data_IF_450382606030
#
_entry.id   IF_450382606030
#
_cell.length_a   1.000
_cell.length_b   1.000
_cell.length_c   1.000
_cell.angle_alpha   90.00
_cell.angle_beta   90.00
_cell.angle_gamma   90.00
#
_symmetry.space_group_name_H-M   'P 1'
#
loop_
_entity.id
_entity.type
_entity.pdbx_description
1 polymer ?
#
# COMPACT_ATOMS: atom_id res chain seq x y z
N UNK A 1 25.21 -8.79 1.59
CA UNK A 1 24.69 -7.83 2.56
C UNK A 1 24.04 -8.95 3.77
N UNK A 2 24.59 -10.26 4.30
CA UNK A 2 24.43 -10.87 5.42
C UNK A 2 24.88 -9.98 6.58
N UNK A 3 25.47 -8.89 6.34
CA UNK A 3 25.57 -8.13 7.81
C UNK A 3 24.47 -7.28 8.46
N UNK A 4 24.12 -6.76 6.97
CA UNK A 4 22.51 -5.48 7.51
C UNK A 4 21.26 -6.68 8.12
N UNK A 5 21.26 -7.97 7.43
CA UNK A 5 20.38 -8.78 8.30
C UNK A 5 20.75 -8.95 9.62
N UNK A 6 21.94 -9.25 9.61
CA UNK A 6 22.60 -9.67 11.11
C UNK A 6 22.27 -8.63 12.40
N UNK A 7 22.41 -7.20 12.00
CA UNK A 7 22.68 -6.17 12.61
C UNK A 7 20.94 -6.27 13.31
N UNK A 8 20.16 -6.50 12.31
CA UNK A 8 18.75 -5.95 12.20
C UNK A 8 18.32 -7.28 13.61
N UNK A 9 18.23 -8.47 13.33
CA UNK A 9 17.89 -9.21 14.16
C UNK A 9 18.72 -9.47 15.42
N UNK A 10 19.95 -8.96 15.48
CA UNK A 10 20.63 -8.55 16.96
C UNK A 10 20.13 -7.11 17.59
N UNK A 11 19.41 -6.67 17.23
CA UNK A 11 19.06 -5.17 17.71
C UNK A 11 19.73 -4.22 17.37
N UNK A 12 21.45 -4.65 17.45
CA UNK A 12 22.72 -3.80 17.10
C UNK A 12 21.72 -2.47 15.55
N UNK A 13 20.84 -2.57 15.22
CA UNK A 13 21.03 -1.82 13.86
C UNK A 13 21.01 -0.49 14.04
N UNK A 14 21.36 0.32 13.62
CA UNK A 14 21.68 2.31 13.78
C UNK A 14 20.87 2.43 12.49
N UNK A 15 20.19 3.87 12.58
CA UNK A 15 19.81 5.07 11.66
C UNK A 15 20.48 5.26 10.86
N UNK A 16 21.97 5.86 11.24
CA UNK A 16 22.80 5.21 10.61
C UNK A 16 23.33 4.38 9.82
N UNK A 17 23.22 2.90 10.08
CA UNK A 17 23.32 1.82 8.92
C UNK A 17 22.61 2.20 7.78
N UNK A 18 23.88 2.09 6.78
CA UNK A 18 23.17 2.18 5.02
C UNK A 18 22.20 0.63 4.86
N UNK A 19 21.20 0.30 5.66
CA UNK A 19 20.40 -0.89 4.82
C UNK A 19 19.86 -0.15 3.58
N UNK A 20 20.90 -0.64 2.79
CA UNK A 20 20.23 -0.26 1.10
C UNK A 20 18.75 -0.48 1.16
N UNK A 21 17.74 0.37 0.90
CA UNK A 21 16.53 0.83 0.27
C UNK A 21 16.00 0.48 1.56
N UNK A 22 15.91 0.84 2.93
CA UNK A 22 14.76 1.03 3.86
C UNK A 22 14.79 2.66 4.54
N UNK A 23 16.13 3.04 4.59
CA UNK A 23 16.31 4.07 5.27
C UNK A 23 17.38 5.25 4.68
N UNK A 24 17.87 5.13 4.08
CA UNK A 24 18.52 5.93 2.57
C UNK A 24 17.34 7.24 2.73
N UNK A 25 17.24 8.40 2.90
CA UNK A 25 16.78 9.66 3.11
C UNK A 25 17.36 9.93 1.92
N UNK A 26 16.91 9.86 0.82
CA UNK A 26 17.99 11.21 -0.56
C UNK A 26 18.96 11.12 -1.33
N UNK A 27 19.04 9.54 -1.51
CA UNK A 27 20.70 9.52 -2.31
C UNK A 27 20.08 8.28 -3.31
N UNK A 28 19.18 8.28 -4.27
CA UNK A 28 19.03 6.85 -5.19
C UNK A 28 17.41 6.92 -5.69
N UNK A 29 17.00 6.80 -6.75
CA UNK A 29 16.19 6.53 -7.41
C UNK A 29 15.36 4.58 -6.72
N UNK A 30 16.49 4.90 -5.41
CA UNK A 30 16.22 3.04 -4.61
C UNK A 30 15.54 3.26 -3.33
N UNK A 31 15.56 4.09 -2.84
CA UNK A 31 15.05 4.52 -1.38
C UNK A 31 13.00 4.57 -1.64
N UNK A 32 12.48 3.93 -0.99
CA UNK A 32 10.80 4.51 -0.61
C UNK A 32 10.54 5.64 -0.73
N UNK A 33 11.13 6.98 -0.46
CA UNK A 33 11.51 8.21 -0.73
C UNK A 33 11.52 8.37 -2.50
N UNK A 34 12.63 7.89 -2.55
CA UNK A 34 13.02 8.93 -4.11
C UNK A 34 12.36 7.86 -4.75
N UNK A 35 11.18 7.02 -4.74
CA UNK A 35 10.73 6.16 -5.45
C UNK A 35 9.07 6.83 -5.92
N UNK A 36 8.74 6.92 -4.74
CA UNK A 36 7.37 7.90 -4.06
C UNK A 36 7.48 9.32 -4.57
N UNK A 37 8.09 9.83 -4.70
CA UNK A 37 8.12 11.23 -5.13
C UNK A 37 8.01 11.54 -6.56
N UNK A 38 7.89 11.03 -7.53
CA UNK A 38 8.20 10.77 -8.81
C UNK A 38 6.93 10.44 -9.50
N UNK A 39 6.44 8.83 -8.28
CA UNK A 39 5.07 8.36 -8.47
C UNK A 39 3.79 9.06 -8.44
N UNK A 40 4.03 10.23 -7.31
CA UNK A 40 3.12 10.81 -6.31
C UNK A 40 2.75 12.15 -7.59
N UNK A 41 3.91 12.44 -8.01
CA UNK A 41 4.03 13.69 -9.44
C UNK A 41 3.32 13.33 -10.43
N UNK A 42 3.64 11.95 -10.85
CA UNK A 42 2.71 11.30 -12.04
C UNK A 42 1.62 11.27 -11.48
N UNK A 43 1.09 10.83 -10.75
CA UNK A 43 -0.18 10.80 -10.01
C UNK A 43 -1.09 12.17 -10.07
N UNK A 44 -0.50 13.06 -9.52
CA UNK A 44 -0.76 14.35 -9.40
C UNK A 44 -1.25 15.32 -11.15
N UNK A 45 -0.19 14.74 -11.41
CA UNK A 45 -0.65 15.02 -13.41
C UNK A 45 -1.58 14.24 -13.70
N UNK A 46 -2.22 12.96 -13.70
CA UNK A 46 -3.04 12.40 -13.93
C UNK A 46 -4.61 13.38 -13.63
N UNK A 47 -4.86 13.37 -12.11
CA UNK A 47 -5.80 14.20 -11.54
C UNK A 47 -5.63 15.57 -12.28
N UNK A 48 -5.27 16.23 -12.01
CA UNK A 48 -4.91 17.93 -12.51
C UNK A 48 -5.51 17.62 -14.33
N UNK A 49 -5.62 17.23 -14.69
CA UNK A 49 -5.30 16.82 -16.75
C UNK A 49 -6.25 16.15 -16.99
N UNK A 50 -7.28 15.25 -16.39
CA UNK A 50 -8.18 14.22 -16.19
C UNK A 50 -9.01 14.71 -17.20
N UNK A 51 -9.69 15.77 -17.06
CA UNK A 51 -11.09 16.70 -17.31
C UNK A 51 -10.14 17.39 -18.82
N UNK A 52 -8.86 17.11 -19.47
CA UNK A 52 -8.95 17.16 -20.77
C UNK A 52 -9.11 15.86 -21.91
N UNK A 53 -9.53 15.06 -21.18
CA UNK A 53 -9.56 13.64 -21.99
C UNK A 53 -10.84 13.47 -22.33
N UNK A 54 -11.58 13.56 -23.42
CA UNK A 54 -12.79 12.65 -23.45
C UNK A 54 -13.07 11.21 -23.46
N UNK A 55 -13.36 11.40 -21.90
CA UNK A 55 -13.67 9.49 -21.15
C UNK A 55 -14.96 9.74 -20.79
N UNK A 56 -15.63 8.78 -21.06
CA UNK A 56 -16.63 8.31 -20.46
C UNK A 56 -16.71 8.15 -18.88
N UNK A 57 -18.21 8.70 -18.07
CA UNK A 57 -17.88 8.84 -16.68
C UNK A 57 -17.52 7.49 -15.76
N UNK A 58 -17.61 6.08 -16.45
CA UNK A 58 -16.72 4.96 -15.97
C UNK A 58 -15.31 5.43 -16.31
N UNK A 59 -14.60 5.27 -17.24
CA UNK A 59 -13.82 5.22 -17.90
C UNK A 59 -12.70 6.90 -16.63
N UNK A 60 -13.16 7.74 -16.34
CA UNK A 60 -12.77 8.62 -15.59
C UNK A 60 -13.17 8.57 -13.96
N UNK A 61 -14.09 7.60 -13.62
CA UNK A 61 -14.22 6.99 -11.75
C UNK A 61 -12.90 5.86 -12.35
N UNK A 62 -12.75 5.08 -13.45
CA UNK A 62 -11.59 4.35 -13.13
C UNK A 62 -10.31 4.51 -13.17
N UNK A 63 -10.05 5.47 -13.93
CA UNK A 63 -8.66 6.34 -13.58
C UNK A 63 -8.44 6.73 -12.38
N UNK A 64 -9.18 7.83 -12.23
CA UNK A 64 -9.72 8.49 -11.34
C UNK A 64 -9.07 7.50 -9.53
N UNK A 65 -10.15 6.58 -9.81
CA UNK A 65 -10.06 6.14 -8.74
C UNK A 65 -8.27 5.02 -8.43
N UNK A 66 -8.14 4.80 -9.60
CA UNK A 66 -6.39 3.76 -9.20
C UNK A 66 -5.68 5.23 -9.15
N UNK A 67 -5.78 6.47 -9.57
CA UNK A 67 -4.93 7.90 -9.31
C UNK A 67 -4.80 7.78 -7.93
N UNK A 68 -6.07 8.19 -7.32
CA UNK A 68 -5.56 7.95 -5.82
C UNK A 68 -5.78 6.65 -4.75
N UNK A 69 -5.75 6.33 -5.57
CA UNK A 69 -5.20 4.51 -4.71
C UNK A 69 -3.29 4.62 -4.54
N UNK A 70 -2.66 5.01 -6.21
CA UNK A 70 -1.79 4.92 -5.62
C UNK A 70 -0.61 6.35 -5.34
N UNK A 71 -1.55 7.41 -5.10
CA UNK A 71 -1.04 8.15 -4.47
C UNK A 71 -0.97 8.15 -2.83
N UNK A 72 -2.20 7.03 -2.59
CA UNK A 72 -2.13 6.72 -0.86
C UNK A 72 -1.10 5.86 -0.69
N UNK A 73 -0.94 5.05 -1.69
CA UNK A 73 -0.49 3.83 -1.43
C UNK A 73 1.28 3.91 -1.69
N UNK A 74 1.79 5.06 -2.62
CA UNK A 74 3.23 5.52 -2.27
C UNK A 74 3.48 6.26 -0.79
N UNK A 75 2.41 7.23 -0.52
CA UNK A 75 2.47 8.17 0.33
C UNK A 75 2.45 7.05 1.50
N UNK A 76 1.29 6.11 1.79
CA UNK A 76 1.69 4.73 3.06
C UNK A 76 3.49 4.50 2.99
N UNK A 77 3.94 4.24 1.97
CA UNK A 77 5.15 3.61 1.92
C UNK A 77 6.15 4.30 2.32
N UNK A 78 5.90 5.44 2.47
CA UNK A 78 6.78 6.67 2.91
C UNK A 78 6.43 6.96 4.46
N UNK A 79 5.21 7.30 4.66
CA UNK A 79 4.87 8.11 5.99
C UNK A 79 4.92 6.67 6.98
N UNK A 80 4.73 5.73 6.77
CA UNK A 80 5.09 4.56 7.63
C UNK A 80 6.16 3.87 8.58
N UNK A 81 7.09 4.49 7.45
CA UNK A 81 9.16 4.49 7.34
C UNK A 81 9.57 5.85 8.28
N UNK A 82 9.36 7.08 7.72
CA UNK A 82 10.04 8.08 8.32
C UNK A 82 8.70 9.31 8.95
N UNK A 83 7.73 8.57 9.27
CA UNK A 83 6.37 9.72 9.60
C UNK A 83 6.05 10.24 9.22
N UNK A 84 5.42 11.56 9.46
CA UNK A 84 4.73 12.23 8.87
C UNK A 84 5.39 13.25 7.37
N UNK A 85 4.99 13.37 6.51
CA UNK A 85 5.43 14.39 5.68
C UNK A 85 4.94 15.36 4.68
N UNK A 86 5.09 16.08 4.22
CA UNK A 86 4.77 17.19 3.47
C UNK A 86 3.14 16.92 3.07
N UNK A 87 2.10 17.35 2.67
CA UNK A 87 0.99 17.27 2.07
C UNK A 87 1.44 18.09 0.16
N UNK A 88 1.85 16.20 -0.24
CA UNK A 88 1.68 16.84 -2.15
C UNK A 88 0.42 16.53 -2.45
N UNK A 89 0.04 17.35 -3.00
CA UNK A 89 -2.10 17.10 -3.31
C UNK A 89 -1.31 17.75 -4.66
N UNK A 90 -0.77 19.18 -5.15
CA UNK A 90 -0.78 19.67 -6.48
C UNK A 90 0.51 19.71 -7.05
N UNK A 91 0.53 20.14 -8.62
CA UNK A 91 1.82 19.98 -9.59
C UNK A 91 2.23 21.30 -8.78
N UNK A 92 3.77 20.94 -8.51
CA UNK A 92 4.39 22.49 -7.88
C UNK A 92 5.26 22.38 -8.93
N UNK A 93 5.69 23.43 -9.75
CA UNK A 93 6.03 24.39 -10.83
C UNK A 93 7.73 24.24 -10.81
N UNK A 94 8.25 23.80 -9.50
CA UNK A 94 9.97 23.67 -9.39
C UNK A 94 10.05 25.51 -8.72
N UNK A 95 10.86 25.20 -8.07
CA UNK A 95 11.18 26.82 -7.24
C UNK A 95 11.41 26.74 -6.16
N UNK A 96 11.27 27.55 -5.50
CA UNK A 96 11.48 27.27 -3.46
C UNK A 96 9.78 27.08 -2.99
N UNK A 97 9.60 26.18 -3.08
CA UNK A 97 8.65 24.80 -2.61
C UNK A 97 8.53 24.55 -1.61
N UNK A 98 9.43 25.21 -0.53
CA UNK A 98 9.69 25.07 1.20
C UNK A 98 8.05 24.37 1.80
N UNK A 99 7.38 23.06 1.43
CA UNK A 99 6.62 22.99 1.76
C UNK A 99 6.74 21.58 3.14
N UNK A 100 5.74 22.87 4.08
CA UNK A 100 6.15 22.61 5.75
C UNK A 100 6.19 20.84 5.98
N UNK A 101 6.92 20.13 6.88
CA UNK A 101 6.49 18.72 7.07
C UNK A 101 5.37 18.49 7.81
N UNK A 102 4.66 17.91 7.81
CA UNK A 102 3.00 17.68 9.06
C UNK A 102 3.15 16.23 9.68
N UNK A 103 2.32 16.18 10.88
CA UNK A 103 2.76 15.03 11.70
C UNK A 103 1.85 13.95 10.56
N UNK A 104 2.51 12.80 11.95
CA UNK A 104 2.13 11.10 10.85
C UNK A 104 0.52 11.61 10.40
N UNK A 105 -0.19 11.82 12.07
CA UNK A 105 -1.64 11.79 11.92
C UNK A 105 -2.08 13.09 10.63
N UNK A 106 -1.76 13.94 10.31
CA UNK A 106 -1.90 14.89 9.26
C UNK A 106 -1.97 14.01 8.25
N UNK A 107 -0.54 13.62 7.67
CA UNK A 107 -0.64 12.83 6.71
C UNK A 107 -1.08 11.79 6.37
N UNK A 108 -1.07 10.84 7.45
CA UNK A 108 -2.51 9.80 7.54
C UNK A 108 -3.75 10.34 7.15
N UNK A 109 -4.49 11.35 7.72
CA UNK A 109 -5.88 11.71 7.39
C UNK A 109 -6.21 12.20 6.27
N UNK A 110 -5.57 12.91 5.48
CA UNK A 110 -5.19 13.47 4.09
C UNK A 110 -4.82 11.71 3.21
N UNK A 111 -3.93 11.24 3.24
CA UNK A 111 -3.98 10.21 2.78
C UNK A 111 -5.15 8.81 2.78
N UNK A 112 -5.91 8.79 3.85
CA UNK A 112 -7.09 8.21 4.19
C UNK A 112 -8.45 8.98 3.49
N UNK A 113 -8.52 10.12 3.20
CA UNK A 113 -9.01 10.74 2.35
C UNK A 113 -8.90 10.51 0.95
N UNK A 114 -7.99 10.19 0.33
CA UNK A 114 -7.66 9.63 -1.10
C UNK A 114 -8.08 8.28 -1.35
N UNK A 115 -7.74 7.16 -0.36
CA UNK A 115 -8.20 5.95 -0.03
C UNK A 115 -9.62 5.97 -0.17
N UNK A 116 -10.52 6.90 -0.11
CA UNK A 116 -11.99 6.91 0.41
C UNK A 116 -12.63 7.43 -0.88
N UNK A 117 -11.99 8.33 -1.67
CA UNK A 117 -11.62 8.91 -3.02
C UNK A 117 -11.97 7.17 -3.74
N UNK A 118 -10.89 6.38 -4.09
CA UNK A 118 -10.48 5.83 -4.03
C UNK A 118 -11.48 4.48 -4.34
N UNK A 119 -11.93 4.12 -2.82
CA UNK A 119 -13.20 3.46 -2.89
C UNK A 119 -14.66 3.73 -3.27
N UNK A 120 -14.52 5.15 -3.82
CA UNK A 120 -15.49 5.48 -4.26
C UNK A 120 -15.86 5.40 -5.87
N UNK A 121 -14.70 5.22 -6.30
CA UNK A 121 -14.23 4.93 -8.00
C UNK A 121 -13.87 3.80 -8.26
N UNK A 122 -13.74 3.12 -7.82
CA UNK A 122 -12.86 1.64 -8.05
C UNK A 122 -14.05 0.65 -8.40
N UNK A 123 -13.76 0.26 -9.25
CA UNK A 123 -14.78 -1.03 -9.76
C UNK A 123 -14.52 -2.29 -8.63
N UNK A 124 -15.55 -2.79 -8.82
CA UNK A 124 -15.27 -4.11 -7.73
C UNK A 124 -14.86 -5.50 -8.34
N UNK A 125 -14.59 -5.54 -9.82
CA UNK A 125 -13.72 -5.97 -10.51
C UNK A 125 -13.11 -5.96 -11.79
N UNK A 126 -11.93 -6.40 -12.45
CA UNK A 126 -11.47 -5.87 -13.96
C UNK A 126 -11.40 -7.09 -14.64
N UNK A 127 -11.97 -6.84 -16.10
CA UNK A 127 -11.62 -7.69 -17.01
C UNK A 127 -10.15 -8.55 -16.85
N UNK A 128 -10.31 -10.31 -17.21
CA UNK A 128 -9.17 -10.69 -16.89
C UNK A 128 -7.34 -10.39 -17.87
N UNK A 129 -8.00 -9.88 -18.68
CA UNK A 129 -6.78 -8.55 -19.49
C UNK A 129 -6.28 -7.98 -18.79
N UNK A 130 -7.29 -7.08 -17.33
CA UNK A 130 -7.00 -6.11 -17.19
C UNK A 130 -6.26 -6.36 -15.12
N UNK A 131 -6.44 -7.50 -15.31
CA UNK A 131 -6.47 -7.73 -13.53
C UNK A 131 -4.84 -7.34 -12.99
N UNK A 132 -4.78 -7.42 -11.80
CA UNK A 132 -3.99 -6.74 -11.03
C UNK A 132 -3.80 -5.61 -10.90
N UNK A 133 -4.68 -4.41 -11.40
CA UNK A 133 -4.94 -3.38 -11.04
C UNK A 133 -5.97 -3.09 -9.36
N UNK A 134 -5.79 -2.17 -8.40
CA UNK A 134 -6.70 -2.13 -7.68
C UNK A 134 -7.94 -2.26 -7.83
N UNK A 135 -9.03 -2.86 -6.73
CA UNK A 135 -10.27 -2.82 -6.70
C UNK A 135 -10.89 -2.32 -5.84
N UNK A 136 -12.35 -1.84 -5.24
CA UNK A 136 -12.80 -1.44 -4.43
C UNK A 136 -12.67 -2.47 -3.08
N UNK A 137 -12.70 -3.66 -3.26
CA UNK A 137 -11.85 -4.55 -1.92
C UNK A 137 -10.75 -4.62 -1.81
N UNK A 138 -9.69 -4.19 -2.32
CA UNK A 138 -8.18 -3.71 -2.32
C UNK A 138 -7.72 -2.25 -1.65
N UNK A 139 -8.88 -1.18 -1.99
CA UNK A 139 -8.83 -0.23 -1.52
C UNK A 139 -9.66 -0.40 0.04
N UNK A 140 -10.67 -0.69 0.68
CA UNK A 140 -11.13 -1.64 1.47
C UNK A 140 -10.22 -1.56 2.49
N UNK A 141 -9.18 -2.67 2.18
CA UNK A 141 -8.94 -3.32 2.77
C UNK A 141 -7.20 -2.49 2.78
N UNK A 142 -6.93 -1.70 1.88
CA UNK A 142 -5.69 -0.66 2.36
C UNK A 142 -6.32 0.55 3.09
N UNK A 143 -7.28 0.97 3.37
CA UNK A 143 -8.11 1.52 4.08
C UNK A 143 -7.95 1.49 6.27
N UNK A 144 -8.32 -0.18 6.29
CA UNK A 144 -8.15 -0.80 7.50
C UNK A 144 -6.07 -0.80 7.86
N UNK A 145 -5.68 -1.31 6.78
CA UNK A 145 -3.99 -1.56 7.10
C UNK A 145 -3.31 0.01 7.81
N UNK A 146 -4.65 1.62 6.41
CA UNK A 146 -3.49 2.39 6.94
C UNK A 146 -4.29 3.14 8.82
N UNK A 147 -5.25 2.98 8.92
CA UNK A 147 -5.67 3.10 10.21
C UNK A 147 -5.26 2.24 11.48
N UNK A 148 -5.04 1.03 10.94
CA UNK A 148 -4.05 0.21 11.72
C UNK A 148 -2.62 0.94 12.62
N UNK A 149 -1.87 1.14 11.50
CA UNK A 149 -0.69 1.92 11.28
C UNK A 149 -0.77 3.52 12.00
N UNK A 150 -2.23 4.19 11.94
CA UNK A 150 -2.42 5.30 12.40
C UNK A 150 -2.94 5.34 14.12
N UNK A 151 -3.63 4.26 14.44
CA UNK A 151 -3.37 3.71 15.37
C UNK A 151 -2.46 2.80 16.65
N UNK A 152 -1.72 3.12 15.88
CA UNK A 152 -0.05 2.23 16.50
C UNK A 152 0.20 3.20 18.04
N UNK A 153 0.91 2.66 18.31
CA UNK A 153 1.74 3.72 19.61
C UNK A 153 2.73 4.15 19.48
N UNK A 154 3.59 3.55 17.96
CA UNK A 154 4.65 4.02 17.84
C UNK A 154 4.82 5.63 16.76
N UNK A 155 3.58 5.26 16.05
CA UNK A 155 3.15 6.54 15.16
C UNK A 155 1.99 8.00 15.99
N UNK A 156 1.99 7.40 17.58
CA UNK A 156 1.83 8.52 18.68
C UNK A 156 2.54 9.84 18.96
N UNK A 157 3.68 9.34 18.18
CA UNK A 157 4.62 10.65 18.35
C UNK A 157 4.70 11.56 17.66
N UNK A 158 4.62 13.17 18.43
CA UNK A 158 5.23 13.93 17.50
C UNK A 158 6.24 14.46 16.47
N UNK A 159 6.40 15.37 15.43
CA UNK A 159 7.61 15.20 15.20
C UNK A 159 9.05 15.36 15.79
N UNK A 160 8.96 15.77 17.26
CA UNK A 160 10.18 16.11 17.91
C UNK A 160 10.38 14.83 18.89
N UNK A 161 9.24 13.95 18.88
CA UNK A 161 9.27 13.05 20.25
C UNK A 161 9.42 11.64 19.74
N UNK A 162 10.43 11.02 20.29
CA UNK A 162 10.56 9.56 20.30
C UNK A 162 10.18 8.74 21.42
N UNK A 163 8.81 9.15 22.39
CA UNK A 163 8.70 8.32 23.32
C UNK A 163 7.39 7.45 22.70
N UNK A 164 7.34 6.37 23.41
CA UNK A 164 6.02 5.55 22.47
C UNK A 164 4.69 6.02 23.39
N UNK A 165 3.62 6.32 22.89
CA UNK A 165 2.59 6.89 24.03
C UNK A 165 1.42 5.85 24.10
N UNK A 166 0.84 6.37 24.74
CA UNK A 166 0.08 4.75 25.21
C UNK A 166 -1.40 4.85 23.83
N UNK A 167 -2.04 3.88 23.95
CA UNK A 167 -2.76 3.20 22.56
C UNK A 167 -3.68 4.09 22.32
N UNK A 168 -4.20 4.81 21.31
CA UNK A 168 -5.30 5.87 21.14
C UNK A 168 -6.58 4.90 20.85
N UNK A 169 -7.46 4.65 21.99
CA UNK A 169 -8.46 3.16 21.52
C UNK A 169 -9.33 3.84 20.22
N UNK A 170 -9.73 5.52 20.21
CA UNK A 170 -10.56 6.02 18.99
C UNK A 170 -10.31 5.57 17.66
N UNK A 171 -8.69 6.11 17.52
CA UNK A 171 -7.87 5.38 16.03
C UNK A 171 -7.85 3.89 15.83
N UNK A 172 -8.02 2.73 17.39
CA UNK A 172 -8.27 1.46 17.02
C UNK A 172 -9.27 1.34 16.46
N UNK A 173 -10.51 1.78 17.39
CA UNK A 173 -11.83 1.45 16.93
C UNK A 173 -12.51 2.14 15.31
N UNK A 174 -11.77 3.32 14.87
CA UNK A 174 -11.50 3.50 13.33
C UNK A 174 -11.20 2.34 12.84
N UNK A 175 -10.00 1.64 12.70
CA UNK A 175 -8.97 0.70 12.36
C UNK A 175 -10.25 -0.50 12.35
N UNK A 176 -10.87 -1.11 13.50
CA UNK A 176 -12.09 -2.05 13.78
C UNK A 176 -13.02 -1.82 13.00
N UNK A 177 -13.51 -0.98 12.43
CA UNK A 177 -14.76 -0.23 11.78
C UNK A 177 -14.28 -0.46 10.09
N UNK A 178 -13.12 0.07 10.29
CA UNK A 178 -12.66 -0.16 8.34
C UNK A 178 -12.30 -1.50 8.25
N UNK A 179 -11.78 -2.47 8.87
CA UNK A 179 -11.42 -3.65 8.71
C UNK A 179 -13.00 -4.48 8.54
N UNK A 180 -13.96 -4.38 9.91
CA UNK A 180 -15.22 -4.65 9.40
C UNK A 180 -15.99 -4.46 8.03
N UNK A 181 -15.96 -3.04 7.71
CA UNK A 181 -16.21 -3.01 6.66
C UNK A 181 -15.95 -3.82 5.48
N UNK A 182 -14.13 -3.75 5.20
CA UNK A 182 -13.39 -4.65 4.30
C UNK A 182 -14.35 -5.93 3.90
N UNK A 183 -14.24 -6.60 5.07
CA UNK A 183 -14.66 -8.08 5.88
C UNK A 183 -16.25 -8.23 4.97
N UNK A 184 -16.72 -7.31 5.76
CA UNK A 184 -18.57 -7.14 5.33
C UNK A 184 -18.72 -7.08 3.56
N UNK A 185 -18.12 -5.74 3.35
CA UNK A 185 -18.02 -6.12 1.68
C UNK A 185 -16.99 -6.94 0.82
N UNK A 186 -16.38 -8.11 1.38
CA UNK A 186 -15.80 -9.04 0.67
C UNK A 186 -17.09 -10.68 0.97
N UNK A 187 -17.96 -9.94 2.15
CA UNK A 187 -19.05 -11.62 2.09
C UNK A 187 -19.90 -11.41 1.07
N UNK A 188 -20.37 -9.87 1.02
CA UNK A 188 -21.53 -9.52 0.29
C UNK A 188 -21.21 -9.56 -1.00
N UNK A 189 -20.09 -9.55 -2.01
CA UNK A 189 -19.98 -9.47 -2.92
C UNK A 189 -18.56 -10.95 -3.84
N UNK A 190 -19.08 -11.60 -2.48
CA UNK A 190 -18.21 -12.88 -2.83
C UNK A 190 -18.59 -13.79 -4.38
N UNK A 191 -20.20 -13.66 -4.72
CA UNK A 191 -20.29 -14.25 -6.00
C UNK A 191 -19.45 -13.49 -7.13
N UNK A 192 -19.68 -12.37 -6.82
CA UNK A 192 -18.93 -11.24 -8.37
C UNK A 192 -17.62 -11.19 -8.47
N UNK A 193 -17.05 -11.68 -7.27
CA UNK A 193 -15.47 -10.94 -7.28
C UNK A 193 -14.60 -12.17 -7.05
N UNK A 194 -15.34 -13.27 -6.34
CA UNK A 194 -14.58 -14.95 -6.61
C UNK A 194 -13.59 -14.45 -5.24
N UNK A 195 -13.22 -13.75 -4.68
CA UNK A 195 -12.87 -13.52 -3.24
C UNK A 195 -13.23 -13.90 -2.21
N UNK A 196 -12.98 -14.48 -1.07
CA UNK A 196 -13.10 -15.04 -0.07
C UNK A 196 -12.22 -15.74 0.75
N UNK A 197 -12.01 -16.00 1.90
CA UNK A 197 -11.53 -17.05 2.88
C UNK A 197 -11.76 -18.01 2.01
N UNK A 198 -10.68 -18.61 2.15
CA UNK A 198 -10.13 -20.58 1.99
C UNK A 198 -10.65 -21.51 3.03
N UNK A 199 -10.98 -22.25 2.96
CA UNK A 199 -11.03 -23.40 3.75
C UNK A 199 -9.96 -23.73 4.19
N UNK A 200 -9.88 -24.30 5.28
CA UNK A 200 -8.58 -25.22 6.31
C UNK A 200 -8.39 -26.02 5.36
N UNK A 201 -9.08 -27.10 4.54
CA UNK A 201 -8.65 -27.78 3.44
C UNK A 201 -7.75 -27.07 2.34
N UNK A 202 -8.24 -26.60 2.09
CA UNK A 202 -7.79 -25.34 0.75
C UNK A 202 -6.20 -24.49 1.08
N UNK A 203 -6.39 -24.14 2.61
CA UNK A 203 -5.82 -23.09 3.19
C UNK A 203 -4.03 -23.32 2.69
N UNK A 204 -3.69 -24.46 3.29
CA UNK A 204 -2.40 -25.50 2.84
C UNK A 204 -2.48 -24.93 1.16
N UNK A 205 -2.92 -25.70 0.42
CA UNK A 205 -3.15 -25.76 -1.03
C UNK A 205 -2.59 -24.22 -1.94
N UNK A 206 -3.11 -22.81 -1.29
CA UNK A 206 -2.74 -21.55 -1.68
C UNK A 206 -1.17 -21.58 -1.49
N UNK A 207 -0.43 -21.95 -0.65
CA UNK A 207 0.73 -21.83 -0.90
C UNK A 207 1.78 -22.89 -1.85
N UNK A 208 1.53 -24.06 -1.40
CA UNK A 208 2.04 -25.08 -2.23
C UNK A 208 1.61 -25.49 -3.99
N UNK A 209 0.36 -24.84 -3.99
CA UNK A 209 0.06 -25.20 -5.62
C UNK A 209 -0.23 -23.78 -6.52
N UNK A 210 1.22 -23.33 -6.34
CA UNK A 210 1.25 -22.06 -7.33
C UNK A 210 0.56 -21.38 -8.56
N UNK A 211 0.04 -22.23 -9.07
CA UNK A 211 -0.99 -22.54 -10.64
C UNK A 211 -2.22 -22.86 -10.72
N UNK A 212 -2.68 -22.66 -9.24
CA UNK A 212 -4.21 -23.31 -9.44
C UNK A 212 -4.61 -21.87 -9.03
N UNK A 213 -6.12 -22.03 -9.52
CA UNK A 213 -7.23 -21.41 -9.08
C UNK A 213 -7.42 -20.71 -7.74
N UNK A 214 -7.14 -21.56 -6.50
CA UNK A 214 -7.18 -21.37 -5.57
C UNK A 214 -6.56 -19.84 -4.99
N UNK A 215 -4.99 -19.81 -5.82
CA UNK A 215 -4.30 -18.33 -5.21
C UNK A 215 -4.98 -16.79 -5.39
N UNK A 216 -6.24 -17.17 -6.54
CA UNK A 216 -7.03 -15.74 -6.61
C UNK A 216 -8.20 -15.84 -5.18
N UNK A 217 -8.45 -16.73 -4.20
CA UNK A 217 -9.90 -16.74 -3.78
C UNK A 217 -8.85 -15.86 -2.35
N UNK A 218 -8.07 -15.80 -1.74
CA UNK A 218 -7.79 -15.04 -0.61
C UNK A 218 -7.07 -13.91 -1.08
N UNK A 219 -6.74 -13.88 -2.26
CA UNK A 219 -5.76 -12.43 -2.70
C UNK A 219 -6.47 -11.14 -3.46
N UNK A 220 -6.32 -10.36 -2.30
CA UNK A 220 -6.99 -8.70 -2.55
C UNK A 220 -6.54 -8.56 -3.41
N UNK A 221 -5.39 -8.36 -3.65
CA UNK A 221 -4.92 -7.71 -4.37
C UNK A 221 -3.17 -7.90 -4.58
N UNK A 222 -2.52 -8.25 -5.86
CA UNK A 222 -1.37 -8.41 -6.52
C UNK A 222 -0.94 -7.54 -7.63
N UNK A 223 0.36 -7.87 -7.61
CA UNK A 223 1.63 -6.78 -8.48
C UNK A 223 1.47 -8.16 -9.45
N UNK A 224 0.61 -8.06 -10.67
CA UNK A 224 1.35 -9.18 -11.90
C UNK A 224 2.96 -8.42 -12.03
N UNK A 225 3.83 -10.02 -12.08
CA UNK A 225 4.61 -10.03 -12.30
C UNK A 225 5.14 -11.14 -13.35
N UNK A 226 5.67 -10.83 -14.39
CA UNK A 226 6.09 -11.38 -15.57
C UNK A 226 7.31 -12.20 -14.79
N UNK A 227 7.36 -13.52 -14.95
CA UNK A 227 8.62 -14.05 -14.80
C UNK A 227 9.81 -13.63 -15.48
N UNK A 228 10.87 -13.59 -15.27
CA UNK A 228 11.81 -13.42 -15.74
C UNK A 228 12.74 -14.89 -15.36
N UNK A 229 13.36 -15.42 -15.96
CA UNK A 229 13.89 -16.82 -16.09
C UNK A 229 15.30 -16.24 -15.33
N UNK A 230 15.14 -15.41 -14.34
CA UNK A 230 16.28 -15.21 -13.36
C UNK A 230 14.97 -15.29 -11.99
N UNK A 231 14.11 -15.32 -11.75
CA UNK A 231 12.85 -15.73 -11.01
C UNK A 231 12.24 -16.42 -10.52
N UNK A 232 12.15 -17.31 -11.59
CA UNK A 232 11.76 -19.11 -11.52
C UNK A 232 12.38 -19.87 -10.37
N UNK A 233 14.36 -19.30 -10.66
CA UNK A 233 15.06 -20.47 -10.09
C UNK A 233 15.06 -20.05 -8.79
N UNK A 234 14.77 -18.67 -8.06
CA UNK A 234 14.45 -18.05 -6.75
C UNK A 234 13.13 -18.99 -6.38
N UNK A 235 11.97 -19.28 -7.06
CA UNK A 235 10.75 -20.11 -6.56
C UNK A 235 11.10 -21.06 -6.10
N UNK A 236 12.22 -21.65 -6.86
CA UNK A 236 12.82 -23.79 -6.29
C UNK A 236 12.98 -23.63 -5.40
N UNK A 237 13.51 -22.75 -4.60
CA UNK A 237 14.11 -22.69 -3.23
C UNK A 237 13.22 -23.15 -2.27
N UNK A 238 11.83 -23.30 -2.03
CA UNK A 238 11.29 -24.00 -1.54
C UNK A 238 10.72 -25.32 -1.44
N UNK A 239 11.24 -26.08 -2.91
CA UNK A 239 11.12 -27.34 -2.67
C UNK A 239 12.58 -28.24 -2.30
N UNK A 240 13.07 -28.45 -0.94
CA UNK A 240 13.23 -29.35 -0.57
C UNK A 240 12.02 -30.55 -0.30
N UNK A 241 11.59 -31.54 -1.31
CA UNK A 241 11.12 -32.49 -1.13
C UNK A 241 11.56 -33.46 0.42
N UNK A 242 10.67 -33.82 1.30
CA UNK A 242 11.35 -34.36 2.08
C UNK A 242 11.62 -35.86 1.13
N UNK A 243 12.67 -36.24 0.97
CA UNK A 243 12.72 -37.70 0.41
C UNK A 243 11.97 -38.85 1.64
#
# INVERSE_FOLDING_TARGET
>A
NKTVFAKFFSGSWLTTDKAANVTEIGNGNNTPIGKALPAIRIVNRVIANIDKVPLTGEQRNEILGQAYFYRAWFYFNVIKRYGGMPILDVLFAGGDDDIPRVTYHESSAWMVGDIDQAISMLPDTWPDNQYGRPTKLAALAFKEMALLYDASPLMQNDLNSVQIKSYDQERAKAAAKAAWAAITYMKQNEAKTGVRLATADEYMNLFWFPDTELKRVETIWWRRRIPSDSDRSKTCLLYTSPS
#
